data_IF_915149038776
#
_entry.id   IF_915149038776
#
_cell.length_a   1.000
_cell.length_b   1.000
_cell.length_c   1.000
_cell.angle_alpha   90.00
_cell.angle_beta   90.00
_cell.angle_gamma   90.00
#
_symmetry.space_group_name_H-M   'P 1'
#
loop_
_entity.id
_entity.type
_entity.pdbx_description
1 polymer ?
#
# COMPACT_ATOMS: atom_id res chain seq x y z
N UNK A 1 -22.42 -2.82 1.27
CA UNK A 1 -21.78 -1.64 1.65
C UNK A 1 -20.33 -1.31 0.65
N UNK A 2 -20.71 -0.40 -0.08
CA UNK A 2 -19.64 -0.12 -1.54
C UNK A 2 -18.35 0.57 -0.50
N UNK A 3 -17.12 -0.34 -0.34
CA UNK A 3 -15.93 -0.02 0.22
C UNK A 3 -15.17 0.30 -0.88
N UNK A 4 -14.16 1.56 -0.71
CA UNK A 4 -13.51 2.19 -1.86
C UNK A 4 -11.82 1.27 -1.18
N UNK A 5 -11.10 1.47 -2.56
CA UNK A 5 -9.17 1.20 -2.19
C UNK A 5 -8.66 2.48 -1.82
N UNK A 6 -8.27 2.76 -0.93
CA UNK A 6 -7.46 3.62 0.11
C UNK A 6 -6.21 3.62 -0.83
N UNK A 7 -5.35 4.27 -1.56
CA UNK A 7 -3.82 4.42 -1.85
C UNK A 7 -3.61 5.37 -1.19
N UNK A 8 -2.38 5.05 -0.43
CA UNK A 8 -1.28 6.07 0.03
C UNK A 8 -0.62 6.34 -0.27
N UNK A 9 -0.13 7.46 -0.51
CA UNK A 9 1.32 8.23 -1.06
C UNK A 9 2.92 7.62 -0.21
N UNK A 10 2.77 6.46 -0.18
CA UNK A 10 4.06 5.96 0.41
C UNK A 10 5.25 6.23 -0.68
N UNK A 11 5.83 6.64 -0.62
CA UNK A 11 6.57 7.93 -1.69
C UNK A 11 8.27 7.23 -1.37
N UNK A 12 8.35 5.87 -2.31
CA UNK A 12 9.59 5.67 -2.43
C UNK A 12 9.68 4.16 -1.90
N UNK A 13 10.72 4.23 -1.07
CA UNK A 13 10.74 2.96 0.24
C UNK A 13 10.56 2.45 1.43
N UNK A 14 9.57 3.58 1.94
CA UNK A 14 9.18 3.52 3.06
C UNK A 14 7.91 2.34 3.33
N UNK A 15 8.16 1.50 3.90
CA UNK A 15 7.95 0.36 3.83
C UNK A 15 6.65 0.23 5.37
N UNK A 16 7.09 1.39 6.43
CA UNK A 16 6.51 1.61 7.21
C UNK A 16 5.71 2.90 7.12
N UNK A 17 4.41 3.08 7.67
CA UNK A 17 4.11 4.40 7.89
C UNK A 17 3.09 4.59 9.44
N UNK A 18 3.24 5.47 10.09
CA UNK A 18 2.57 6.03 11.08
C UNK A 18 1.30 7.30 10.94
N UNK A 19 0.65 7.49 11.48
CA UNK A 19 -0.36 8.74 11.84
C UNK A 19 -0.44 8.93 12.84
N UNK A 20 -0.79 9.66 13.81
CA UNK A 20 -1.37 10.18 15.34
C UNK A 20 -2.87 10.97 14.67
N UNK A 21 -3.56 10.71 15.03
CA UNK A 21 -5.50 11.37 14.79
C UNK A 21 -5.64 11.42 16.07
N UNK A 22 -6.39 12.93 16.13
CA UNK A 22 -7.71 13.42 17.04
C UNK A 22 -9.10 13.21 16.24
N UNK A 23 -9.90 12.80 16.63
CA UNK A 23 -11.32 12.21 16.11
C UNK A 23 -11.30 11.66 14.78
N UNK A 24 -10.13 10.71 14.66
CA UNK A 24 -10.63 9.97 13.17
C UNK A 24 -11.81 9.75 13.06
N UNK A 25 -12.58 9.87 12.05
CA UNK A 25 -13.25 9.33 11.31
C UNK A 25 -13.28 9.22 9.87
N UNK A 26 -13.20 7.67 9.25
CA UNK A 26 -13.09 7.61 7.82
C UNK A 26 -14.01 6.77 7.04
N UNK A 27 -14.58 6.80 5.56
CA UNK A 27 -15.37 5.69 5.26
C UNK A 27 -14.87 4.73 5.01
N UNK A 28 -15.60 3.53 4.79
CA UNK A 28 -15.40 2.81 3.98
C UNK A 28 -14.60 2.18 3.47
N UNK A 29 -13.17 1.40 3.74
CA UNK A 29 -12.29 1.54 2.53
C UNK A 29 -11.62 0.16 2.77
N UNK A 30 -10.79 0.12 1.74
CA UNK A 30 -9.49 -1.32 2.08
C UNK A 30 -8.43 -0.32 1.73
N UNK A 31 -6.89 -1.36 1.79
CA UNK A 31 -6.20 -0.93 1.81
C UNK A 31 -5.04 -2.10 1.28
N UNK A 32 -3.61 -2.31 0.93
CA UNK A 32 -2.96 -3.22 0.65
C UNK A 32 -2.07 -3.67 1.77
N UNK A 33 -1.58 -2.43 2.86
CA UNK A 33 -0.91 -2.96 3.72
C UNK A 33 -1.56 -3.60 5.12
N UNK A 34 -1.02 -4.13 5.85
CA UNK A 34 -1.69 -4.64 7.21
C UNK A 34 -1.80 -3.25 8.36
N UNK A 35 -2.62 -3.16 9.02
CA UNK A 35 -2.78 -2.18 9.81
C UNK A 35 -2.73 -2.45 11.13
N UNK A 36 -2.04 -2.18 12.61
CA UNK A 36 -2.58 -1.59 13.43
C UNK A 36 -2.97 -0.46 14.04
N UNK A 37 -4.03 -0.25 14.77
CA UNK A 37 -4.81 0.46 15.35
C UNK A 37 -5.00 -0.18 17.11
N UNK A 38 -4.35 1.34 17.51
CA UNK A 38 -4.30 1.61 18.88
C UNK A 38 -4.89 2.60 19.29
N UNK A 39 -6.01 2.47 20.47
CA UNK A 39 -6.32 4.11 20.96
C UNK A 39 -5.24 4.69 22.06
N UNK A 40 -5.24 5.84 21.98
CA UNK A 40 -3.95 6.40 23.31
C UNK A 40 -4.95 7.53 24.48
N UNK A 41 -6.19 7.37 24.13
CA UNK A 41 -7.12 8.35 24.47
C UNK A 41 -8.70 8.41 23.77
N UNK A 42 -9.54 7.89 24.89
CA UNK A 42 -11.31 8.33 24.57
C UNK A 42 -11.60 6.75 24.27
N UNK A 43 -12.76 6.64 23.07
CA UNK A 43 -13.37 5.20 22.91
C UNK A 43 -13.25 5.41 21.54
N UNK A 44 -12.97 4.33 20.72
CA UNK A 44 -12.84 4.61 19.28
C UNK A 44 -13.76 3.38 18.65
N UNK A 45 -14.74 3.30 18.00
CA UNK A 45 -15.56 1.85 17.38
C UNK A 45 -14.74 1.56 15.81
N UNK A 46 -14.44 0.79 15.94
CA UNK A 46 -14.05 -0.27 14.35
C UNK A 46 -14.79 -0.87 13.86
N UNK A 47 -15.56 -0.80 12.44
CA UNK A 47 -15.85 -2.02 11.94
C UNK A 47 -15.21 -2.59 10.97
N UNK A 48 -15.14 -3.49 10.96
CA UNK A 48 -14.58 -4.52 10.28
C UNK A 48 -14.67 -5.86 10.06
N UNK A 49 -15.33 -6.32 8.76
CA UNK A 49 -15.98 -7.52 7.99
C UNK A 49 -17.58 -7.94 8.73
N UNK A 50 -18.48 -6.42 8.86
CA UNK A 50 -19.92 -6.49 9.15
C UNK A 50 -19.44 -6.53 10.91
N UNK A 51 -19.05 -6.44 11.34
CA UNK A 51 -18.11 -6.97 12.98
C UNK A 51 -17.62 -5.27 13.71
N UNK A 52 -18.71 -4.68 14.37
CA UNK A 52 -17.95 -3.71 15.53
C UNK A 52 -17.60 -3.79 16.69
N UNK A 53 -15.73 -3.36 16.61
CA UNK A 53 -15.10 -3.88 17.76
C UNK A 53 -14.77 -2.43 18.42
N UNK A 54 -15.64 -2.12 19.76
CA UNK A 54 -15.38 -1.08 20.59
C UNK A 54 -13.79 -0.82 21.42
N UNK A 55 -13.10 -0.07 21.09
CA UNK A 55 -11.64 0.43 21.78
C UNK A 55 -11.94 1.50 22.34
N UNK A 56 -11.09 1.34 23.73
CA UNK A 56 -10.97 2.09 24.57
C UNK A 56 -9.65 2.49 24.53
N UNK A 57 -9.13 3.49 25.50
CA UNK A 57 -7.31 4.00 25.79
C UNK A 57 -6.38 2.56 25.95
N UNK A 58 -5.79 2.43 25.49
CA UNK A 58 -4.51 1.43 25.50
C UNK A 58 -5.19 -0.25 24.77
N UNK A 59 -6.26 -0.10 24.17
CA UNK A 59 -6.36 -1.07 23.20
C UNK A 59 -6.32 -1.06 22.02
N UNK A 60 -6.20 -2.26 21.12
CA UNK A 60 -5.84 -2.24 19.83
C UNK A 60 -5.94 -3.15 18.84
N UNK A 61 -6.09 -2.83 17.65
CA UNK A 61 -6.86 -4.11 16.71
C UNK A 61 -6.05 -4.63 15.28
N UNK A 62 -5.48 -5.36 15.01
CA UNK A 62 -4.85 -5.56 13.96
C UNK A 62 -5.69 -6.16 12.71
N UNK A 63 -5.90 -5.37 11.62
CA UNK A 63 -6.24 -5.24 10.51
C UNK A 63 -5.65 -5.70 9.56
N UNK A 64 -5.68 -7.28 8.96
CA UNK A 64 -5.03 -7.92 7.83
C UNK A 64 -5.02 -6.88 6.55
N UNK A 65 -4.31 -6.98 5.17
CA UNK A 65 -4.31 -6.64 4.28
C UNK A 65 -5.50 -6.86 3.58
N UNK A 66 -6.31 -6.19 2.85
CA UNK A 66 -7.00 -6.25 1.98
C UNK A 66 -8.74 -6.31 2.63
N UNK A 67 -8.87 -6.37 4.13
CA UNK A 67 -9.87 -5.89 4.71
C UNK A 67 -10.67 -4.81 5.06
N UNK A 68 -11.82 -5.17 4.62
CA UNK A 68 -12.59 -3.93 4.34
C UNK A 68 -13.27 -3.03 6.19
N UNK A 69 -12.66 -1.97 6.09
CA UNK A 69 -12.78 -1.43 7.78
C UNK A 69 -13.44 0.01 7.26
N UNK A 70 -13.64 0.33 8.78
CA UNK A 70 -13.88 1.68 8.56
C UNK A 70 -13.91 2.16 10.39
N UNK A 71 -13.45 3.59 10.67
CA UNK A 71 -13.40 3.98 11.68
C UNK A 71 -14.21 4.73 12.75
N UNK A 72 -14.59 5.08 13.49
CA UNK A 72 -15.54 6.10 14.07
C UNK A 72 -15.07 6.72 15.83
N UNK A 73 -14.65 7.62 15.63
CA UNK A 73 -14.24 7.85 17.15
C UNK A 73 -15.32 8.69 17.86
N UNK A 74 -15.03 8.69 18.98
CA UNK A 74 -15.81 9.86 20.38
C UNK A 74 -15.28 10.85 19.96
N UNK A 75 -16.14 11.92 20.46
CA UNK A 75 -15.18 13.52 20.81
C UNK A 75 -13.67 13.21 21.45
N UNK A 76 -12.81 13.66 20.58
CA UNK A 76 -11.37 13.86 21.86
C UNK A 76 -11.12 12.64 21.68
N UNK A 77 -11.08 11.68 21.25
CA UNK A 77 -10.29 10.67 20.68
C UNK A 77 -9.27 10.80 20.30
N UNK A 78 -8.03 9.91 20.95
CA UNK A 78 -6.64 9.79 19.96
C UNK A 78 -6.19 8.96 19.98
N UNK A 79 -6.07 8.68 18.31
CA UNK A 79 -5.70 7.05 17.70
C UNK A 79 -4.47 7.02 16.71
N UNK A 80 -3.42 5.97 17.21
CA UNK A 80 -2.46 5.88 16.84
C UNK A 80 -2.61 4.59 15.39
N UNK A 81 -2.26 4.95 14.43
CA UNK A 81 -2.07 4.23 13.02
C UNK A 81 -1.05 3.78 12.77
N UNK A 82 -0.77 2.85 12.67
CA UNK A 82 0.63 2.08 12.02
C UNK A 82 0.53 1.02 10.72
N UNK A 83 0.40 1.57 9.82
CA UNK A 83 0.72 0.76 8.41
C UNK A 83 1.60 0.33 8.13
N UNK A 84 2.11 -1.17 7.72
CA UNK A 84 2.80 -1.69 6.99
C UNK A 84 2.60 -2.20 6.31
N UNK A 85 3.99 -2.82 5.04
CA UNK A 85 4.02 -3.53 4.32
C UNK A 85 3.75 -5.42 4.34
N UNK A 86 2.91 -6.16 3.82
CA UNK A 86 2.89 -7.16 4.26
C UNK A 86 3.75 -8.30 4.11
N UNK A 87 4.63 -7.77 2.87
CA UNK A 87 5.97 -9.14 2.92
C UNK A 87 7.03 -8.57 4.66
N UNK A 88 7.08 -7.58 5.67
CA UNK A 88 7.35 -7.68 6.68
C UNK A 88 7.22 -8.59 7.52
N UNK A 89 5.70 -9.55 7.17
CA UNK A 89 5.32 -10.31 7.90
C UNK A 89 4.90 -11.31 7.64
N UNK A 90 5.31 -11.42 6.44
CA UNK A 90 4.61 -12.78 5.01
C UNK A 90 4.81 -14.02 5.87
N UNK A 91 5.63 -14.47 6.52
CA UNK A 91 6.40 -15.63 7.64
C UNK A 91 4.93 -15.98 8.47
N UNK A 92 4.13 -14.86 8.84
CA UNK A 92 2.94 -14.98 9.93
C UNK A 92 1.69 -14.98 9.15
N UNK A 93 1.74 -13.79 8.00
CA UNK A 93 0.17 -13.48 7.83
C UNK A 93 -0.59 -14.15 6.69
N UNK A 94 0.94 -14.94 6.28
CA UNK A 94 0.46 -15.93 4.76
C UNK A 94 0.20 -17.25 5.37
N UNK A 95 0.24 -17.37 6.49
CA UNK A 95 0.28 -18.95 7.11
C UNK A 95 -0.86 -19.22 8.30
N UNK A 96 -0.66 -17.82 8.61
CA UNK A 96 -2.00 -17.89 10.00
C UNK A 96 -2.90 -16.32 10.01
N UNK A 97 -4.03 -17.03 10.65
CA UNK A 97 -4.63 -15.75 11.01
C UNK A 97 -5.48 -15.34 12.33
N UNK A 98 -5.27 -14.66 13.00
CA UNK A 98 -5.51 -14.43 14.29
C UNK A 98 -7.19 -14.60 14.70
N UNK A 99 -7.47 -15.33 15.93
CA UNK A 99 -9.12 -15.61 15.63
C UNK A 99 -9.76 -14.60 15.95
N UNK A 100 -9.43 -13.39 16.87
CA UNK A 100 -9.69 -12.03 16.82
C UNK A 100 -9.19 -10.85 16.15
N UNK A 101 -9.18 -9.85 15.32
CA UNK A 101 -9.23 -8.97 15.30
C UNK A 101 -8.85 -8.19 16.20
N UNK A 102 -9.75 -7.87 17.65
CA UNK A 102 -9.27 -7.08 18.56
C UNK A 102 -8.37 -8.10 19.13
N UNK A 103 -7.18 -7.25 19.77
CA UNK A 103 -6.41 -7.70 20.39
C UNK A 103 -6.89 -7.79 22.22
N UNK A 104 -6.27 -9.35 22.50
CA UNK A 104 -6.84 -9.55 23.74
C UNK A 104 -5.36 -9.62 24.86
N UNK A 105 -3.80 -8.99 24.78
CA UNK A 105 -3.22 -9.20 25.35
C UNK A 105 -2.84 -7.49 25.07
N UNK A 106 -2.25 -6.85 26.71
CA UNK A 106 -1.33 -5.78 26.42
C UNK A 106 0.00 -5.47 25.62
N UNK A 107 0.08 -4.79 24.32
CA UNK A 107 1.49 -5.02 23.65
C UNK A 107 2.02 -3.54 23.47
N UNK A 108 3.17 -3.56 23.39
CA UNK A 108 3.70 -2.22 23.40
C UNK A 108 3.82 -1.49 22.19
N UNK A 109 2.15 -1.26 21.46
CA UNK A 109 1.82 -0.78 20.18
C UNK A 109 2.18 0.57 20.41
N UNK A 110 2.07 1.38 21.22
CA UNK A 110 2.47 2.99 21.44
C UNK A 110 3.87 3.19 21.37
N UNK A 111 4.62 2.38 22.15
CA UNK A 111 6.21 2.51 22.71
C UNK A 111 6.77 2.22 21.22
N UNK A 112 6.50 1.30 20.47
CA UNK A 112 6.90 0.55 19.18
C UNK A 112 6.22 1.84 18.07
N UNK A 113 5.52 2.49 18.28
CA UNK A 113 4.57 3.45 17.36
C UNK A 113 5.68 4.83 17.01
N UNK A 114 5.98 5.12 18.82
CA UNK A 114 7.28 6.42 19.19
C UNK A 114 8.31 6.46 18.74
N UNK A 115 9.06 5.24 18.56
CA UNK A 115 10.41 4.85 18.02
C UNK A 115 10.57 4.82 16.84
N UNK A 116 8.87 4.14 15.94
CA UNK A 116 9.11 4.36 14.71
C UNK A 116 8.99 5.64 14.11
N UNK A 117 8.59 6.83 14.74
CA UNK A 117 8.11 8.26 14.57
C UNK A 117 9.38 8.74 14.82
N UNK A 118 10.25 8.65 16.30
CA UNK A 118 11.96 8.96 16.13
C UNK A 118 12.32 8.64 14.98
N UNK A 119 12.79 7.19 14.80
CA UNK A 119 13.51 7.09 13.41
C UNK A 119 13.13 7.78 12.62
N UNK A 120 11.66 8.05 11.90
CA UNK A 120 11.25 8.45 10.88
C UNK A 120 11.93 9.90 10.44
N UNK A 121 11.53 11.09 11.92
CA UNK A 121 11.71 12.02 11.90
C UNK A 121 13.34 12.48 12.00
N UNK A 122 14.03 11.38 12.57
CA UNK A 122 15.76 11.87 12.80
C UNK A 122 16.27 10.95 11.74
N UNK A 123 15.79 10.48 10.56
CA UNK A 123 16.02 9.93 9.67
C UNK A 123 17.86 9.26 9.64
N UNK A 124 18.77 8.73 11.02
CA UNK A 124 19.64 8.44 10.81
C UNK A 124 19.57 7.10 9.99
N UNK A 125 21.03 6.85 9.43
CA UNK A 125 21.44 6.03 8.47
C UNK A 125 20.80 4.46 8.88
N UNK A 126 20.02 3.74 7.91
CA UNK A 126 19.36 2.69 8.16
C UNK A 126 18.22 2.69 9.05
N UNK A 127 17.32 3.93 8.89
CA UNK A 127 16.50 4.30 9.58
C UNK A 127 15.11 3.03 9.53
N UNK A 128 15.29 3.47 7.67
CA UNK A 128 13.99 2.46 7.15
C UNK A 128 14.06 0.56 7.23
N UNK A 129 15.26 0.47 7.40
CA UNK A 129 15.50 -0.90 8.16
C UNK A 129 15.08 -1.46 9.60
N UNK A 130 15.47 -0.17 10.15
CA UNK A 130 15.28 -0.26 11.81
C UNK A 130 13.40 -0.34 12.02
N UNK A 131 13.15 0.80 11.33
CA UNK A 131 11.32 0.85 11.60
C UNK A 131 10.68 -0.62 11.21
N UNK A 132 11.49 -1.17 10.09
CA UNK A 132 10.72 -2.62 9.49
C UNK A 132 11.63 -3.64 10.60
N UNK A 133 12.30 -3.73 11.63
CA UNK A 133 12.79 -4.64 12.50
C UNK A 133 11.98 -4.61 13.46
N UNK A 134 11.18 -3.04 14.35
CA UNK A 134 10.77 -2.44 15.17
C UNK A 134 9.09 -3.33 14.89
N UNK A 135 8.76 -3.35 13.80
CA UNK A 135 7.12 -3.84 13.08
C UNK A 135 6.65 -5.37 13.36
N UNK A 136 8.44 -5.73 12.83
CA UNK A 136 8.68 -7.05 12.42
C UNK A 136 8.33 -8.03 14.03
N UNK A 137 9.23 -7.29 15.23
CA UNK A 137 8.99 -7.90 16.45
C UNK A 137 8.12 -7.86 16.98
N UNK A 138 7.68 -6.47 17.22
CA UNK A 138 5.78 -6.69 17.79
C UNK A 138 5.00 -7.99 17.59
N UNK A 139 5.03 -7.65 15.51
CA UNK A 139 4.07 -8.24 15.28
C UNK A 139 4.43 -9.73 15.84
N UNK A 140 5.83 -10.42 15.55
CA UNK A 140 5.73 -11.55 16.29
C UNK A 140 5.53 -12.15 17.46
N UNK A 141 5.82 -11.04 18.68
CA UNK A 141 5.24 -11.05 20.03
C UNK A 141 3.49 -11.14 19.49
N UNK A 142 2.74 -10.52 19.10
CA UNK A 142 1.86 -10.71 18.73
C UNK A 142 1.29 -11.72 18.71
N UNK A 143 1.57 -12.83 17.91
CA UNK A 143 0.95 -13.66 17.06
C UNK A 143 2.05 -15.00 18.13
N UNK A 144 2.90 -14.80 19.09
CA UNK A 144 3.22 -15.41 20.23
C UNK A 144 2.11 -15.85 21.18
N UNK A 145 1.66 -14.94 21.28
CA UNK A 145 0.75 -14.27 22.55
C UNK A 145 -1.19 -14.47 22.39
N UNK A 146 -1.55 -14.60 21.21
CA UNK A 146 -2.69 -14.48 20.92
C UNK A 146 -3.00 -15.48 20.03
N UNK A 147 -4.32 -15.51 19.80
CA UNK A 147 -5.04 -17.41 19.67
C UNK A 147 -5.06 -17.06 17.69
N UNK A 148 -4.31 -18.05 17.57
CA UNK A 148 -4.46 -17.90 15.84
C UNK A 148 -4.81 -19.16 14.95
N UNK A 149 -5.57 -19.26 14.31
CA UNK A 149 -5.74 -20.32 13.66
C UNK A 149 -4.81 -20.67 11.83
N UNK A 150 -4.36 -21.70 11.55
CA UNK A 150 -4.10 -21.60 10.16
C UNK A 150 -5.02 -21.51 9.25
N UNK A 151 -4.43 -20.57 8.31
CA UNK A 151 -5.01 -20.82 6.65
C UNK A 151 -4.78 -21.07 6.18
N UNK A 152 -6.03 -22.48 6.57
CA UNK A 152 -6.66 -23.90 5.28
C UNK A 152 -6.52 -23.04 4.35
N UNK A 153 -5.44 -23.35 3.10
CA UNK A 153 -5.67 -22.74 2.14
C UNK A 153 -7.70 -22.32 1.38
N UNK A 154 -7.59 -21.38 1.84
CA UNK A 154 -8.46 -20.98 1.26
C UNK A 154 -8.73 -21.36 -0.36
N UNK A 155 -9.74 -22.27 -0.64
CA UNK A 155 -10.38 -22.73 -2.05
C UNK A 155 -10.46 -21.53 -2.47
N UNK A 156 -10.03 -20.62 -3.61
CA UNK A 156 -10.05 -19.53 -4.25
C UNK A 156 -9.33 -18.76 -3.36
N UNK A 157 -8.17 -17.91 -3.32
CA UNK A 157 -7.40 -16.75 -3.29
C UNK A 157 -8.79 -15.79 -3.48
N UNK A 158 -9.14 -15.00 -2.54
CA UNK A 158 -9.62 -13.39 -2.47
C UNK A 158 -9.40 -12.96 -3.60
N UNK A 159 -10.57 -12.29 -4.43
CA UNK A 159 -10.10 -11.49 -5.45
C UNK A 159 -9.27 -10.52 -5.32
N UNK A 160 -8.97 -10.17 -4.45
CA UNK A 160 -7.84 -9.19 -3.45
C UNK A 160 -6.43 -9.45 -3.87
N UNK A 161 -6.18 -11.02 -2.70
CA UNK A 161 -5.24 -11.73 -2.94
C UNK A 161 -4.91 -12.29 -4.69
N UNK A 162 -5.67 -12.21 -5.21
CA UNK A 162 -5.16 -12.20 -6.56
C UNK A 162 -4.56 -11.27 -7.26
N UNK A 163 -5.69 -10.21 -7.07
CA UNK A 163 -5.04 -8.67 -7.52
C UNK A 163 -3.81 -8.28 -6.77
N UNK A 164 -3.17 -8.46 -5.86
CA UNK A 164 -1.66 -8.56 -5.36
C UNK A 164 -0.58 -9.49 -5.94
N UNK A 165 -1.27 -10.60 -6.15
CA UNK A 165 -0.72 -11.38 -6.58
C UNK A 165 -0.12 -11.03 -8.23
N UNK A 166 -1.00 -10.01 -8.85
CA UNK A 166 -1.60 -9.90 -10.46
C UNK A 166 -0.43 -8.76 -10.56
N UNK A 167 -0.49 -8.00 -9.23
CA UNK A 167 0.40 -6.34 -9.46
C UNK A 167 2.63 -6.97 -9.22
N UNK A 168 2.38 -8.37 -8.65
CA UNK A 168 3.83 -8.39 -8.26
C UNK A 168 4.03 -9.50 -9.86
N UNK A 169 3.33 -10.25 -10.59
CA UNK A 169 3.26 -10.47 -11.74
C UNK A 169 3.72 -9.54 -12.77
N UNK A 170 2.87 -8.35 -12.90
CA UNK A 170 3.42 -7.35 -13.90
C UNK A 170 4.39 -6.65 -13.63
N UNK A 171 5.14 -6.77 -12.32
CA UNK A 171 6.29 -6.45 -12.32
C UNK A 171 7.65 -7.34 -12.40
N UNK A 172 7.05 -8.30 -12.16
CA UNK A 172 8.24 -9.34 -12.69
C UNK A 172 8.28 -9.65 -14.29
N UNK A 173 7.24 -9.49 -15.11
CA UNK A 173 6.65 -9.56 -16.59
C UNK A 173 6.41 -8.77 -17.11
N UNK A 174 6.45 -7.25 -16.78
CA UNK A 174 6.03 -6.18 -17.38
C UNK A 174 6.29 -6.05 -18.91
N UNK A 175 7.41 -6.50 -19.46
CA UNK A 175 7.49 -6.57 -21.00
C UNK A 175 6.69 -7.33 -21.66
N UNK A 176 5.94 -8.48 -21.44
CA UNK A 176 5.62 -9.53 -22.27
C UNK A 176 4.10 -10.09 -21.60
N UNK A 177 3.46 -9.52 -20.20
CA UNK A 177 2.34 -9.87 -19.97
C UNK A 177 1.79 -9.11 -20.44
N UNK A 178 0.37 -9.29 -20.88
CA UNK A 178 -1.03 -8.86 -21.52
C UNK A 178 -2.21 -8.65 -20.99
N UNK A 179 -3.18 -8.20 -21.43
CA UNK A 179 -4.50 -7.76 -20.75
C UNK A 179 -5.26 -8.97 -20.80
N UNK A 180 -4.94 -10.29 -21.66
CA UNK A 180 -5.46 -11.24 -21.57
C UNK A 180 -5.23 -12.28 -20.89
N UNK A 181 -3.41 -12.09 -20.44
CA UNK A 181 -2.86 -13.10 -19.37
C UNK A 181 -3.23 -12.49 -17.87
N UNK A 182 -3.62 -10.86 -17.53
CA UNK A 182 -3.51 -10.65 -16.67
C UNK A 182 -4.97 -11.18 -15.94
N UNK A 183 -5.92 -11.46 -17.02
CA UNK A 183 -7.55 -11.55 -16.57
C UNK A 183 -7.11 -13.07 -16.60
N UNK A 184 -7.06 -13.86 -17.46
CA UNK A 184 -6.66 -15.46 -17.15
C UNK A 184 -5.85 -15.17 -15.94
N UNK A 185 -4.78 -14.93 -15.48
CA UNK A 185 -4.17 -15.05 -14.43
C UNK A 185 -5.13 -14.85 -12.95
N UNK A 186 -6.05 -14.00 -13.05
CA UNK A 186 -7.14 -13.55 -12.31
C UNK A 186 -8.32 -14.63 -12.02
N UNK A 187 -8.30 -15.26 -13.26
CA UNK A 187 -9.54 -16.07 -13.41
C UNK A 187 -10.67 -15.21 -13.66
N UNK A 188 -10.58 -14.39 -14.21
CA UNK A 188 -11.59 -13.76 -14.97
C UNK A 188 -11.95 -13.77 -16.72
N UNK A 189 -13.27 -13.33 -16.97
CA UNK A 189 -13.25 -12.78 -17.97
C UNK A 189 -12.73 -11.59 -18.49
N UNK A 190 -12.23 -11.14 -19.59
CA UNK A 190 -11.79 -10.00 -19.77
C UNK A 190 -12.81 -8.77 -19.48
N UNK A 191 -14.42 -8.86 -19.95
CA UNK A 191 -14.87 -8.12 -19.54
C UNK A 191 -15.08 -7.53 -18.35
N UNK A 192 -14.78 -8.56 -17.41
CA UNK A 192 -14.82 -8.56 -15.75
C UNK A 192 -13.85 -7.69 -15.42
N UNK A 193 -12.97 -8.44 -15.62
CA UNK A 193 -11.41 -8.00 -15.26
C UNK A 193 -11.29 -6.72 -15.75
N UNK A 194 -11.95 -5.98 -16.63
CA UNK A 194 -11.55 -4.76 -17.43
C UNK A 194 -12.15 -3.78 -16.18
N UNK A 195 -13.11 -4.21 -15.83
CA UNK A 195 -14.44 -3.31 -14.58
C UNK A 195 -13.74 -3.46 -13.19
N UNK A 196 -13.27 -4.65 -13.07
CA UNK A 196 -12.87 -4.92 -11.79
C UNK A 196 -11.31 -4.36 -11.39
N UNK A 197 -10.14 -4.09 -12.40
CA UNK A 197 -9.02 -3.68 -12.13
C UNK A 197 -9.31 -2.55 -12.22
N UNK A 198 -10.24 -1.76 -13.27
CA UNK A 198 -10.51 -0.08 -12.97
C UNK A 198 -11.00 0.14 -11.56
N UNK A 199 -11.77 -0.60 -10.92
CA UNK A 199 -12.36 -0.35 -9.68
C UNK A 199 -11.54 -0.10 -8.55
N UNK A 200 -10.47 -1.23 -8.96
CA UNK A 200 -9.85 -1.14 -7.58
C UNK A 200 -8.16 -0.15 -7.49
N UNK A 201 -7.98 -0.31 -9.21
CA UNK A 201 -6.66 0.66 -9.68
C UNK A 201 -6.96 1.94 -9.67
N UNK A 202 -8.24 2.42 -9.76
CA UNK A 202 -8.97 3.59 -10.52
C UNK A 202 -8.73 3.77 -11.75
N UNK A 203 -7.81 3.21 -12.70
CA UNK A 203 -7.03 3.29 -13.62
C UNK A 203 -7.34 1.77 -14.85
N UNK A 204 -7.06 2.06 -16.42
CA UNK A 204 -7.01 0.83 -17.18
C UNK A 204 -6.08 -0.54 -16.60
N UNK A 205 -6.34 -1.32 -16.95
CA UNK A 205 -4.93 -2.60 -16.74
C UNK A 205 -3.69 -1.54 -18.09
N UNK A 206 -4.38 -0.72 -19.16
CA UNK A 206 -3.18 -0.82 -20.10
C UNK A 206 -2.43 0.49 -19.43
N UNK A 207 -3.43 1.33 -19.25
CA UNK A 207 -2.55 2.31 -18.57
C UNK A 207 -0.95 2.38 -17.43
N UNK A 208 -1.79 1.40 -16.31
CA UNK A 208 -1.56 0.75 -15.20
C UNK A 208 0.15 0.28 -15.66
N UNK A 209 -0.04 -0.41 -17.25
CA UNK A 209 1.02 -1.73 -17.52
C UNK A 209 2.10 -0.44 -18.14
N UNK A 210 1.73 0.52 -19.02
CA UNK A 210 2.41 1.25 -19.50
C UNK A 210 2.94 2.29 -19.07
N UNK A 211 2.53 2.48 -17.36
CA UNK A 211 3.44 3.14 -16.52
C UNK A 211 4.62 2.43 -16.22
N UNK A 212 4.24 1.06 -15.45
CA UNK A 212 5.18 0.10 -15.15
C UNK A 212 6.42 0.24 -15.95
N UNK A 213 6.25 -0.31 -17.77
CA UNK A 213 6.95 -0.52 -18.57
C UNK A 213 7.74 1.19 -18.96
N UNK A 214 6.91 1.95 -18.88
CA UNK A 214 7.79 3.56 -18.31
C UNK A 214 9.19 3.78 -17.57
N UNK A 215 8.80 3.10 -16.49
CA UNK A 215 9.06 3.34 -15.28
C UNK A 215 11.19 2.98 -15.60
N UNK A 216 10.46 1.34 -15.86
CA UNK A 216 12.11 0.44 -16.33
C UNK A 216 12.42 0.73 -17.70
N UNK A 217 11.90 1.28 -18.05
CA UNK A 217 12.68 2.32 -19.22
C UNK A 217 13.31 3.54 -19.47
N UNK A 218 12.47 4.55 -17.93
CA UNK A 218 13.68 6.05 -17.68
C UNK A 218 15.16 5.14 -17.13
N UNK A 219 14.65 4.35 -16.12
CA UNK A 219 15.98 3.53 -15.54
C UNK A 219 17.11 2.84 -16.63
N UNK A 220 16.90 2.07 -17.70
CA UNK A 220 17.29 2.04 -18.64
C UNK A 220 17.63 3.50 -19.60
N UNK A 221 17.52 3.97 -19.66
CA UNK A 221 18.24 5.42 -20.16
C UNK A 221 18.79 6.20 -19.61
N UNK A 222 18.98 6.10 -18.01
CA UNK A 222 19.65 6.97 -17.02
C UNK A 222 20.76 6.05 -17.04
N UNK A 223 20.78 4.36 -17.20
CA UNK A 223 21.71 3.90 -16.94
C UNK A 223 22.88 3.97 -17.52
N UNK A 224 22.33 3.72 -18.84
CA UNK A 224 22.72 2.99 -20.01
C UNK A 224 22.81 4.02 -21.21
N UNK A 225 22.96 6.08 -20.92
CA UNK A 225 22.42 6.75 -21.82
C UNK A 225 23.62 6.71 -22.97
N UNK A 226 24.23 5.43 -23.66
CA UNK A 226 24.63 5.69 -25.01
C UNK A 226 25.04 4.02 -25.13
N UNK A 227 24.60 3.32 -24.64
CA UNK A 227 24.48 2.03 -25.09
C UNK A 227 23.62 1.32 -25.97
N UNK A 228 22.28 1.99 -25.73
CA UNK A 228 21.12 1.03 -26.26
C UNK A 228 20.21 2.69 -26.92
N UNK A 229 19.95 2.04 -27.85
CA UNK A 229 18.77 2.97 -28.98
C UNK A 229 17.90 3.05 -28.25
N UNK A 230 16.68 4.41 -28.21
CA UNK A 230 15.71 4.61 -27.93
C UNK A 230 14.70 3.97 -28.44
N UNK A 231 14.65 2.89 -29.58
CA UNK A 231 13.82 1.92 -30.33
C UNK A 231 14.17 0.54 -29.35
N UNK A 232 15.27 0.36 -29.29
CA UNK A 232 15.79 -0.76 -28.28
C UNK A 232 15.49 -1.09 -26.92
N UNK A 233 15.43 0.23 -26.17
CA UNK A 233 14.50 0.45 -24.72
C UNK A 233 13.59 0.09 -24.88
N UNK A 234 12.84 0.71 -25.74
CA UNK A 234 11.56 1.04 -25.94
C UNK A 234 10.45 -0.72 -26.05
N UNK A 235 11.56 -1.55 -26.97
CA UNK A 235 11.37 -2.80 -27.33
C UNK A 235 11.63 -3.69 -26.42
N UNK A 236 12.47 -3.85 -25.71
CA UNK A 236 12.89 -4.21 -24.29
C UNK A 236 12.10 -4.27 -23.04
N UNK A 237 11.07 -3.01 -23.19
CA UNK A 237 9.97 -2.50 -22.05
C UNK A 237 9.05 -3.51 -22.55
N UNK A 238 8.37 -3.66 -23.66
CA UNK A 238 7.23 -4.85 -24.35
C UNK A 238 6.36 -3.47 -25.02
N UNK A 239 6.93 -2.30 -25.50
CA UNK A 239 6.72 -1.55 -26.31
C UNK A 239 6.37 -2.09 -27.86
N UNK A 240 5.28 -2.10 -28.40
CA UNK A 240 5.21 -3.14 -30.14
C UNK A 240 5.68 -1.70 -30.99
N UNK A 241 5.22 -0.83 -30.89
CA UNK A 241 6.00 0.61 -31.76
C UNK A 241 6.82 1.77 -31.11
N UNK A 242 7.64 2.06 -32.11
CA UNK A 242 8.20 3.37 -31.49
C UNK A 242 7.69 4.55 -31.19
N UNK A 243 6.88 4.50 -32.23
CA UNK A 243 5.39 5.39 -31.87
C UNK A 243 4.76 5.52 -30.92
N UNK A 244 4.08 4.34 -30.47
CA UNK A 244 3.00 4.43 -29.09
C UNK A 244 4.14 4.51 -28.16
N UNK A 245 5.36 4.21 -27.61
CA UNK A 245 6.41 4.47 -26.63
C UNK A 245 6.40 5.90 -26.43
N UNK A 246 6.87 6.61 -28.18
CA UNK A 246 7.02 8.10 -27.87
C UNK A 246 5.61 8.50 -27.27
N UNK A 247 4.36 8.20 -27.78
CA UNK A 247 3.37 8.96 -27.09
C UNK A 247 3.37 8.92 -25.77
N UNK A 248 3.09 7.48 -25.01
CA UNK A 248 3.14 7.03 -23.68
C UNK A 248 4.11 7.97 -22.91
N UNK A 249 5.57 7.90 -23.62
CA UNK A 249 6.52 8.75 -22.99
C UNK A 249 6.00 10.34 -22.82
N UNK A 250 5.61 10.70 -23.66
CA UNK A 250 5.48 12.41 -23.15
C UNK A 250 4.13 12.95 -22.82
N UNK A 251 3.07 11.98 -22.95
CA UNK A 251 1.81 12.01 -21.94
C UNK A 251 2.50 11.58 -20.50
N UNK A 252 3.17 10.85 -20.22
CA UNK A 252 3.15 11.06 -18.67
C UNK A 252 4.59 11.34 -18.64
N UNK A 253 5.66 12.38 -19.16
CA UNK A 253 6.88 12.60 -18.49
C UNK A 253 6.85 14.31 -19.08
N UNK A 254 5.44 14.95 -20.13
CA UNK A 254 5.81 15.75 -20.75
C UNK A 254 6.64 16.08 -21.54
N UNK A 255 8.35 15.02 -21.44
CA UNK A 255 8.87 15.34 -22.42
C UNK A 255 9.00 13.78 -23.76
N UNK A 256 10.26 14.51 -24.61
CA UNK A 256 10.47 12.98 -25.45
C UNK A 256 11.72 12.40 -24.20
N UNK A 257 11.83 10.97 -24.39
CA UNK A 257 13.03 10.26 -24.20
C UNK A 257 14.35 10.75 -24.24
N UNK A 258 14.78 11.49 -25.16
CA UNK A 258 16.17 11.94 -25.36
C UNK A 258 16.08 13.44 -25.09
N UNK A 259 14.96 13.96 -24.42
CA UNK A 259 14.90 15.11 -23.47
C UNK A 259 15.08 15.31 -22.19
N UNK A 260 14.90 13.60 -21.43
CA UNK A 260 14.93 13.57 -20.72
C UNK A 260 16.47 13.86 -19.55
N UNK A 261 16.39 14.19 -18.22
CA UNK A 261 17.64 14.95 -17.98
C UNK A 261 18.31 13.36 -16.74
N UNK A 262 19.26 13.72 -16.95
CA UNK A 262 20.20 12.23 -15.77
C UNK A 262 20.29 12.17 -14.80
N UNK A 263 19.29 13.12 -14.35
CA UNK A 263 18.89 13.50 -13.01
C UNK A 263 17.11 13.22 -12.73
N UNK A 264 16.22 13.16 -13.68
CA UNK A 264 15.02 13.19 -13.96
C UNK A 264 14.55 11.58 -12.90
N UNK A 265 13.70 12.45 -11.58
CA UNK A 265 13.72 11.06 -10.96
C UNK A 265 11.91 11.42 -11.05
N UNK A 266 11.20 10.15 -12.17
CA UNK A 266 10.18 10.12 -12.22
C UNK A 266 8.81 10.14 -11.48
N UNK A 267 8.18 11.14 -10.94
CA UNK A 267 6.96 10.82 -10.09
C UNK A 267 5.80 10.31 -10.77
N UNK A 268 6.12 9.05 -11.00
CA UNK A 268 4.74 8.34 -11.31
C UNK A 268 3.68 8.38 -10.30
N UNK A 269 3.54 8.80 -9.37
CA UNK A 269 2.67 9.24 -8.41
C UNK A 269 1.26 9.70 -8.67
N UNK A 270 1.59 10.86 -9.90
CA UNK A 270 -0.07 11.07 -10.57
C UNK A 270 -0.60 9.92 -11.52
N UNK A 271 0.20 9.29 -11.50
CA UNK A 271 0.23 8.57 -13.01
C UNK A 271 -0.33 6.74 -12.04
N UNK A 272 0.04 6.40 -11.18
CA UNK A 272 -0.51 5.68 -9.91
C UNK A 272 -1.23 6.12 -9.29
N UNK A 273 -1.51 7.61 -8.80
CA UNK A 273 -2.57 8.18 -8.43
C UNK A 273 -3.56 8.17 -8.94
N UNK A 274 -4.73 7.46 -8.65
CA UNK A 274 -6.06 7.41 -9.38
C UNK A 274 -6.47 8.66 -8.87
N UNK A 275 -7.07 9.41 -10.36
CA UNK A 275 -6.80 10.69 -10.71
C UNK A 275 -8.08 11.69 -9.42
N UNK A 276 -8.51 10.36 -8.15
CA UNK A 276 -9.30 10.22 -7.06
C UNK A 276 -8.63 9.63 -6.50
N UNK A 277 -7.57 9.93 -5.57
CA UNK A 277 -7.05 9.01 -4.69
C UNK A 277 -7.87 9.02 -3.59
N UNK A 278 -8.68 8.22 -3.42
CA UNK A 278 -10.27 8.14 -2.06
C UNK A 278 -9.04 8.50 -1.12
N UNK A 279 -9.19 9.06 -0.45
CA UNK A 279 -8.72 9.91 0.78
C UNK A 279 -9.96 9.24 2.17
N UNK A 280 -9.98 8.37 2.61
CA UNK A 280 -11.07 7.90 3.64
C UNK A 280 -11.68 8.73 4.79
N UNK A 281 -10.54 9.26 5.20
CA UNK A 281 -10.53 10.43 6.48
C UNK A 281 -11.24 11.68 6.08
N UNK A 282 -12.24 11.98 7.04
CA UNK A 282 -12.94 12.53 6.74
C UNK A 282 -12.52 14.28 7.61
N UNK A 283 -12.81 15.59 6.70
CA UNK A 283 -12.50 16.41 7.19
C UNK A 283 -12.40 16.84 8.84
N UNK A 284 -13.10 15.96 9.68
CA UNK A 284 -13.51 15.88 11.34
C UNK A 284 -12.18 15.85 11.94
N UNK A 285 -11.15 14.58 10.83
CA UNK A 285 -10.46 14.41 11.46
C UNK A 285 -9.09 15.34 11.43
N UNK A 286 -8.51 15.19 12.51
CA UNK A 286 -7.15 15.48 12.68
C UNK A 286 -6.06 15.18 12.79
N UNK A 287 -4.78 15.18 12.29
CA UNK A 287 -3.52 14.89 11.99
C UNK A 287 -2.68 15.38 12.96
N UNK A 288 -2.10 14.88 13.96
CA UNK A 288 -1.32 15.29 14.93
C UNK A 288 -0.16 14.94 14.01
N UNK A 289 0.74 16.15 14.13
CA UNK A 289 1.91 16.12 14.30
C UNK A 289 2.79 16.46 15.33
N UNK A 290 3.97 15.34 15.60
CA UNK A 290 4.73 15.83 17.41
C UNK A 290 5.23 17.14 17.26
N UNK A 291 5.32 17.92 18.25
CA UNK A 291 5.58 19.11 18.46
C UNK A 291 7.00 18.88 18.20
N UNK A 292 7.50 20.13 17.22
CA UNK A 292 9.04 20.11 17.09
C UNK A 292 9.73 19.75 18.32
N UNK A 293 10.55 18.76 18.77
CA UNK A 293 11.52 18.85 19.92
C UNK A 293 12.62 19.39 19.23
N UNK A 294 12.46 20.83 19.56
CA UNK A 294 13.47 21.64 20.05
C UNK A 294 14.04 21.44 21.09
N UNK A 295 15.45 20.51 20.88
CA UNK A 295 16.28 20.29 21.89
C UNK A 295 17.28 19.58 21.99
#
# INVERSE_FOLDING_TARGET
MLANFEQRDTSGAERVWTGRYRNLHNLPHWHLENELICVEQGTVTVSHNHQEYILTAGESIFLASGEIHYIKSDPDSITAITLFDVALTADLTSHYQLCCAKLSGSYPILDTFSKIQKERTLKKPFFEQQTCVLITELMIHIFREEAYTPLISRPEHSSIDNYKHLLDEIDANYSYITFSDAAAFMGLSEPYFSRFFRKISGMTFSKYLNTVRLEHAIHMLQEHPRRLSVTEIASRCGFETIRHFNRVFRDITGMSPRELPSNYVPDFKPIRRIEDAFNPTLQSSELLTEPDTQE
#
